data_IF_220550632715
#
_entry.id   IF_220550632715
#
_cell.length_a   1.000
_cell.length_b   1.000
_cell.length_c   1.000
_cell.angle_alpha   90.00
_cell.angle_beta   90.00
_cell.angle_gamma   90.00
#
_symmetry.space_group_name_H-M   'P 1'
#
loop_
_entity.id
_entity.type
_entity.pdbx_description
1 polymer ?
#
# COMPACT_ATOMS: atom_id res chain seq x y z
N UNK A 1 -8.59 16.69 -31.10
CA UNK A 1 -7.75 17.37 -30.82
C UNK A 1 -6.45 16.89 -29.90
N UNK A 2 -4.70 17.80 -29.77
CA UNK A 2 -4.23 16.83 -29.50
C UNK A 2 -4.25 17.33 -27.95
N UNK A 3 -4.09 16.15 -27.29
CA UNK A 3 -4.40 16.68 -25.70
C UNK A 3 -3.03 17.34 -25.01
N UNK A 4 -3.53 18.62 -24.21
CA UNK A 4 -2.45 19.47 -23.80
C UNK A 4 -1.43 18.76 -22.76
N UNK A 5 -0.34 19.68 -22.13
CA UNK A 5 0.78 18.68 -21.24
C UNK A 5 0.22 18.00 -20.13
N UNK A 6 0.44 17.03 -19.50
CA UNK A 6 0.21 16.16 -18.59
C UNK A 6 1.28 15.22 -18.19
N UNK A 7 1.11 15.48 -16.61
CA UNK A 7 2.13 14.43 -15.93
C UNK A 7 1.82 13.03 -16.20
N UNK A 8 2.98 11.85 -16.13
CA UNK A 8 2.70 10.58 -15.84
C UNK A 8 3.76 9.58 -15.24
N UNK A 9 3.23 8.52 -14.03
CA UNK A 9 4.22 8.05 -13.21
C UNK A 9 4.66 7.25 -13.98
N UNK A 10 5.86 6.83 -14.65
CA UNK A 10 6.51 5.78 -15.18
C UNK A 10 7.27 4.94 -14.48
N UNK A 11 7.52 5.53 -12.93
CA UNK A 11 8.00 4.10 -12.51
C UNK A 11 7.86 4.26 -10.75
N UNK A 12 6.62 3.80 -10.22
CA UNK A 12 5.77 3.75 -8.66
C UNK A 12 7.01 3.55 -7.56
N UNK A 13 6.67 4.30 -6.84
CA UNK A 13 7.36 3.60 -5.55
C UNK A 13 7.21 2.72 -5.34
N UNK A 14 8.34 1.82 -4.48
CA UNK A 14 8.08 0.70 -3.69
C UNK A 14 7.08 0.46 -2.83
N UNK A 15 6.39 -0.11 -2.68
CA UNK A 15 5.20 0.26 -1.67
C UNK A 15 5.84 -0.22 -0.09
N UNK A 16 6.72 -1.41 0.10
CA UNK A 16 7.06 -2.00 0.69
C UNK A 16 8.31 -2.18 1.16
N UNK A 17 8.89 -2.20 2.16
CA UNK A 17 10.57 -2.58 2.72
C UNK A 17 11.16 -1.66 3.00
N UNK A 18 10.78 0.08 2.92
CA UNK A 18 11.45 1.08 2.77
C UNK A 18 11.22 1.61 4.53
N UNK A 19 12.15 2.01 4.85
CA UNK A 19 12.40 2.17 6.38
C UNK A 19 11.77 4.08 6.63
N UNK A 20 11.05 4.78 6.71
CA UNK A 20 10.72 6.06 7.59
C UNK A 20 12.16 6.14 8.65
N UNK A 21 12.44 7.52 8.89
CA UNK A 21 13.55 7.53 9.57
C UNK A 21 13.41 8.85 10.31
N UNK A 22 13.44 8.16 11.41
CA UNK A 22 13.52 9.70 12.84
C UNK A 22 15.12 10.90 12.68
N UNK A 23 14.71 12.10 13.00
CA UNK A 23 16.09 12.54 12.90
C UNK A 23 16.99 12.29 13.60
N UNK A 24 17.14 11.74 14.62
CA UNK A 24 17.66 10.84 15.37
C UNK A 24 18.83 9.95 14.76
N UNK A 25 18.25 9.11 13.86
CA UNK A 25 18.52 7.83 13.25
C UNK A 25 19.75 8.71 12.20
N UNK A 26 20.04 9.74 12.34
CA UNK A 26 20.73 10.40 11.05
C UNK A 26 20.37 9.91 9.06
N UNK A 27 21.23 10.27 8.51
CA UNK A 27 20.97 10.09 7.02
C UNK A 27 20.36 8.80 6.81
N UNK A 28 19.54 8.93 5.69
CA UNK A 28 19.42 7.39 5.32
C UNK A 28 20.28 6.97 3.83
N UNK A 29 20.78 5.82 4.26
CA UNK A 29 21.23 4.69 3.38
C UNK A 29 20.62 4.19 2.15
N UNK A 30 20.55 5.00 1.62
CA UNK A 30 20.19 4.93 -0.19
C UNK A 30 18.48 5.46 0.08
N UNK A 31 17.98 5.60 -0.93
CA UNK A 31 16.64 6.24 -1.69
C UNK A 31 16.01 5.61 -1.93
N UNK A 32 14.76 5.88 -1.46
CA UNK A 32 13.43 5.36 -1.60
C UNK A 32 13.46 4.33 -3.05
N UNK A 33 13.27 2.87 -2.99
CA UNK A 33 13.36 2.59 -4.31
C UNK A 33 11.99 2.71 -5.37
N UNK A 34 12.20 2.37 -6.87
CA UNK A 34 11.24 2.50 -7.65
C UNK A 34 10.58 0.96 -7.08
N UNK A 35 9.29 0.62 -7.67
CA UNK A 35 8.47 -0.96 -7.51
C UNK A 35 9.21 -1.75 -8.18
N UNK A 36 10.07 -1.16 -9.69
CA UNK A 36 10.75 -2.81 -10.21
C UNK A 36 12.72 -2.72 -9.54
N UNK A 37 12.50 -1.91 -8.21
CA UNK A 37 14.03 -2.13 -7.85
C UNK A 37 14.38 -3.42 -7.14
N UNK A 38 15.55 -4.19 -8.35
CA UNK A 38 16.03 -5.41 -7.73
C UNK A 38 17.52 -5.37 -7.06
N UNK A 39 18.04 -6.49 -6.62
CA UNK A 39 18.86 -6.64 -6.07
C UNK A 39 20.40 -6.11 -6.97
N UNK A 40 20.53 -6.21 -8.30
CA UNK A 40 21.33 -5.80 -9.22
C UNK A 40 20.92 -4.72 -10.08
N UNK A 41 19.85 -4.31 -10.50
CA UNK A 41 19.51 -3.58 -11.15
C UNK A 41 18.81 -2.58 -10.37
N UNK A 42 18.73 -1.46 -10.05
CA UNK A 42 18.29 -0.40 -9.27
C UNK A 42 17.00 0.35 -10.11
N UNK A 43 15.86 0.60 -9.67
CA UNK A 43 15.47 1.24 -9.89
C UNK A 43 14.95 2.54 -8.58
N UNK A 44 14.19 3.90 -9.10
CA UNK A 44 13.93 4.87 -8.49
C UNK A 44 12.67 5.44 -9.25
N UNK A 45 11.77 5.92 -8.01
CA UNK A 45 10.62 6.58 -8.55
C UNK A 45 10.90 7.84 -9.69
N UNK A 46 9.88 7.71 -10.91
CA UNK A 46 10.41 8.22 -12.36
C UNK A 46 8.73 9.23 -12.64
N UNK A 47 8.66 9.80 -13.17
CA UNK A 47 7.51 10.89 -13.26
C UNK A 47 7.87 11.75 -15.30
N UNK A 48 7.00 11.83 -15.94
CA UNK A 48 7.07 12.42 -17.25
C UNK A 48 6.16 13.65 -17.19
N UNK A 49 6.99 14.44 -18.15
CA UNK A 49 6.19 15.38 -18.89
C UNK A 49 5.96 15.34 -20.24
N UNK A 50 4.98 14.53 -20.17
CA UNK A 50 3.68 14.29 -21.66
C UNK A 50 3.43 15.14 -22.64
N UNK A 51 3.58 15.61 -24.06
CA UNK A 51 2.78 16.49 -25.43
C UNK A 51 3.37 18.12 -24.80
N UNK A 52 4.81 17.90 -23.93
CA UNK A 52 5.68 18.94 -23.71
C UNK A 52 6.91 18.67 -24.35
N UNK A 53 7.96 19.95 -24.36
CA UNK A 53 8.95 19.93 -24.67
C UNK A 53 9.60 20.96 -24.06
N UNK A 54 10.46 21.36 -22.97
CA UNK A 54 10.92 22.89 -22.48
C UNK A 54 11.13 22.57 -21.15
N UNK A 55 11.38 23.70 -20.72
CA UNK A 55 12.15 24.04 -19.09
C UNK A 55 10.75 23.46 -18.10
N UNK A 56 11.02 22.93 -17.15
CA UNK A 56 9.90 22.71 -16.30
C UNK A 56 10.22 22.55 -14.87
N UNK A 57 9.85 22.43 -13.92
CA UNK A 57 9.68 22.15 -12.63
C UNK A 57 8.77 21.55 -11.81
N UNK A 58 9.08 20.47 -11.29
CA UNK A 58 8.85 19.01 -10.53
C UNK A 58 8.94 19.16 -9.13
N UNK A 59 7.65 19.43 -8.36
CA UNK A 59 7.99 19.26 -7.47
C UNK A 59 7.05 17.84 -6.75
N UNK A 60 7.91 17.78 -5.72
CA UNK A 60 7.42 16.03 -5.05
C UNK A 60 7.01 16.41 -3.77
N UNK A 61 5.52 15.96 -3.18
CA UNK A 61 5.24 15.83 -1.73
C UNK A 61 4.87 14.85 -1.45
N UNK A 62 4.56 15.03 0.48
CA UNK A 62 4.13 13.59 0.75
C UNK A 62 2.79 13.77 1.34
N UNK A 63 1.73 12.93 0.98
CA UNK A 63 0.14 13.51 1.10
C UNK A 63 -0.50 12.03 1.71
N UNK A 64 -1.55 12.17 2.14
CA UNK A 64 -2.16 11.23 2.87
C UNK A 64 -2.63 10.14 2.07
N UNK A 65 -2.73 8.87 2.68
CA UNK A 65 -3.61 7.46 1.86
C UNK A 65 -4.90 7.49 1.69
N UNK A 66 -5.51 8.33 2.67
CA UNK A 66 -7.14 8.17 2.47
C UNK A 66 -8.01 8.40 1.15
N UNK A 67 -8.86 8.11 1.74
CA UNK A 67 -9.48 9.14 0.51
C UNK A 67 -10.17 10.06 -0.08
N UNK A 68 -9.47 11.17 0.87
CA UNK A 68 -9.54 12.78 0.84
C UNK A 68 -7.75 13.01 0.75
N UNK A 69 -6.99 13.39 -0.11
CA UNK A 69 -5.80 14.08 -0.15
C UNK A 69 -5.31 14.95 0.51
N UNK A 70 -4.66 14.82 1.61
CA UNK A 70 -3.82 16.07 2.58
C UNK A 70 -2.68 15.83 2.37
N UNK A 71 -1.84 17.31 2.95
CA UNK A 71 -1.10 16.99 3.17
C UNK A 71 -0.16 16.03 4.59
N UNK A 72 1.27 15.15 4.05
CA UNK A 72 1.24 14.74 5.28
C UNK A 72 2.59 15.29 6.32
N UNK A 73 2.23 15.25 7.25
CA UNK A 73 3.06 15.91 8.46
C UNK A 73 4.68 14.90 8.14
N UNK A 74 5.31 13.86 7.75
CA UNK A 74 6.09 13.35 7.26
C UNK A 74 7.29 14.32 6.46
N UNK A 75 8.70 14.63 6.06
CA UNK A 75 8.74 15.10 4.86
C UNK A 75 9.78 14.40 4.15
N UNK A 76 9.88 14.94 3.21
CA UNK A 76 11.25 14.13 2.33
C UNK A 76 12.32 15.01 2.28
N UNK A 77 13.40 13.93 2.33
CA UNK A 77 14.62 14.53 2.38
C UNK A 77 15.85 13.65 1.92
N UNK A 78 16.80 14.49 1.14
CA UNK A 78 17.58 14.22 0.36
C UNK A 78 17.89 15.35 -0.77
N UNK A 79 18.74 14.91 -1.60
CA UNK A 79 19.28 16.06 -2.71
C UNK A 79 17.74 16.61 -3.16
N UNK A 80 18.07 18.06 -3.45
CA UNK A 80 16.86 18.68 -3.88
C UNK A 80 15.64 18.92 -2.97
N UNK A 81 15.85 18.53 -1.68
CA UNK A 81 14.74 18.25 -0.69
C UNK A 81 14.44 19.26 0.23
N UNK A 82 14.04 20.73 0.97
CA UNK A 82 13.77 21.78 1.57
C UNK A 82 12.84 21.89 2.12
N UNK A 83 12.27 22.17 3.30
CA UNK A 83 11.40 22.18 3.98
C UNK A 83 10.24 21.00 3.83
N UNK A 84 10.94 19.62 3.30
CA UNK A 84 9.88 18.58 3.32
C UNK A 84 9.44 18.34 1.83
N UNK A 85 9.72 19.28 1.16
CA UNK A 85 9.54 18.86 -0.35
C UNK A 85 10.69 19.00 -1.16
N UNK A 86 10.71 18.20 -2.17
CA UNK A 86 11.65 17.93 -3.31
C UNK A 86 11.10 18.63 -4.85
N UNK A 87 12.41 19.88 -5.48
CA UNK A 87 11.82 20.07 -5.91
C UNK A 87 12.85 19.94 -7.21
N UNK A 88 12.64 19.78 -8.50
CA UNK A 88 13.77 19.09 -9.68
C UNK A 88 13.30 19.94 -10.81
N UNK A 89 14.46 21.08 -11.62
CA UNK A 89 14.15 20.74 -12.87
C UNK A 89 13.81 19.85 -14.17
N UNK A 90 13.14 19.93 -14.86
CA UNK A 90 13.12 18.97 -15.89
C UNK A 90 13.67 19.49 -17.30
N UNK A 91 13.70 18.99 -18.31
CA UNK A 91 13.89 19.60 -19.71
C UNK A 91 15.15 20.38 -20.29
N UNK A 92 15.61 21.12 -21.40
CA UNK A 92 14.39 20.57 -22.58
C UNK A 92 14.36 19.60 -23.15
N UNK A 93 15.70 18.91 -22.77
CA UNK A 93 16.49 18.00 -24.14
C UNK A 93 15.41 16.34 -23.30
N UNK A 94 15.58 16.23 -21.91
CA UNK A 94 14.89 14.43 -21.46
C UNK A 94 13.41 15.59 -20.35
N UNK A 95 12.47 15.14 -20.86
CA UNK A 95 11.06 15.13 -19.98
C UNK A 95 11.05 14.19 -19.05
N UNK A 96 11.37 13.36 -18.71
CA UNK A 96 11.81 12.22 -17.82
C UNK A 96 12.73 13.00 -16.66
N UNK A 97 11.61 12.63 -15.32
CA UNK A 97 12.97 13.17 -13.98
C UNK A 97 12.35 11.69 -12.51
N UNK A 98 13.87 11.64 -12.43
CA UNK A 98 13.81 10.41 -11.81
C UNK A 98 14.35 10.92 -10.40
N UNK A 99 14.27 10.03 -9.48
CA UNK A 99 14.31 11.04 -8.02
C UNK A 99 14.72 9.74 -6.79
N UNK A 100 16.26 9.06 -7.06
CA UNK A 100 17.67 8.66 -7.00
C UNK A 100 18.00 8.65 -5.42
N UNK A 101 17.35 10.09 -4.87
CA UNK A 101 17.78 10.04 -3.49
C UNK A 101 16.64 10.43 -2.44
N UNK A 102 15.44 10.04 -2.69
CA UNK A 102 14.32 10.43 -1.75
C UNK A 102 14.52 9.45 -0.37
N UNK A 103 14.29 10.16 0.55
CA UNK A 103 14.49 9.83 2.11
C UNK A 103 12.74 10.16 2.53
N UNK A 104 12.43 9.53 3.75
CA UNK A 104 11.40 10.06 4.57
C UNK A 104 11.51 10.36 6.02
N UNK A 105 11.07 11.13 6.25
CA UNK A 105 11.44 11.48 8.03
C UNK A 105 10.06 11.87 8.09
N UNK A 106 10.44 10.75 9.52
CA UNK A 106 9.06 9.90 10.28
C UNK A 106 9.15 11.66 11.28
N UNK A 107 7.91 12.11 11.00
CA UNK A 107 7.55 13.58 12.41
C UNK A 107 7.40 12.53 13.74
N UNK A 108 7.44 12.90 15.23
CA UNK A 108 7.02 12.14 16.20
C UNK A 108 5.48 12.67 16.24
N UNK A 109 4.31 11.68 16.61
CA UNK A 109 3.16 11.73 17.16
C UNK A 109 2.85 13.23 17.49
N UNK A 110 3.81 13.94 18.73
CA UNK A 110 3.34 14.45 19.62
C UNK A 110 3.89 16.57 18.80
N UNK A 111 4.64 15.94 17.65
CA UNK A 111 4.80 17.26 16.53
C UNK A 111 3.96 17.26 14.83
N UNK A 112 3.26 16.23 15.15
CA UNK A 112 2.43 15.94 14.12
C UNK A 112 1.43 17.59 13.85
N UNK A 113 0.84 17.89 15.03
CA UNK A 113 -0.44 19.14 14.77
C UNK A 113 0.86 20.06 14.64
N UNK A 114 1.75 20.51 15.17
CA UNK A 114 2.90 21.65 14.93
C UNK A 114 3.13 21.79 13.49
N UNK A 115 3.79 20.62 12.92
CA UNK A 115 4.36 20.54 11.92
C UNK A 115 2.94 20.65 11.13
N UNK A 116 1.88 20.14 10.66
CA UNK A 116 0.57 20.78 10.00
C UNK A 116 0.76 21.88 9.63
N UNK A 117 0.07 22.45 10.91
CA UNK A 117 -0.55 24.01 11.03
C UNK A 117 0.77 24.51 10.18
N UNK A 118 2.02 24.62 10.78
CA UNK A 118 3.15 25.43 10.01
C UNK A 118 3.28 25.39 8.24
N UNK A 119 3.37 24.08 8.00
CA UNK A 119 2.94 23.76 6.44
C UNK A 119 1.47 23.92 5.86
N UNK A 120 0.55 23.96 6.29
CA UNK A 120 -0.92 24.52 6.14
C UNK A 120 -0.35 26.22 6.04
N UNK A 121 0.04 26.73 6.96
CA UNK A 121 -0.07 28.41 7.32
C UNK A 121 0.73 28.77 6.22
N UNK A 122 2.11 27.92 5.50
CA UNK A 122 2.84 28.35 4.83
C UNK A 122 2.61 28.24 3.29
N UNK A 123 1.68 26.88 3.28
CA UNK A 123 0.99 27.26 1.59
C UNK A 123 -0.13 28.20 1.59
N UNK A 124 -0.54 28.67 2.80
CA UNK A 124 -1.74 29.73 2.42
C UNK A 124 -0.72 31.04 2.09
N UNK A 125 0.14 31.21 2.62
CA UNK A 125 1.26 32.83 2.90
C UNK A 125 1.65 32.65 1.08
N UNK A 126 2.30 31.97 1.15
CA UNK A 126 2.47 31.61 -0.24
C UNK A 126 1.88 31.70 -1.83
N UNK A 127 0.51 31.19 -1.64
CA UNK A 127 -0.08 31.06 -2.54
C UNK A 127 -0.20 29.88 -3.57
N UNK A 128 1.08 29.38 -2.61
CA UNK A 128 1.66 28.18 -3.60
C UNK A 128 0.29 26.75 -3.28
N UNK A 129 -0.29 26.67 -4.23
CA UNK A 129 -1.36 25.62 -4.15
C UNK A 129 -1.19 23.89 -5.29
N UNK A 130 0.17 23.71 -5.03
CA UNK A 130 0.37 21.84 -5.53
C UNK A 130 -1.21 20.93 -5.89
N UNK A 131 -2.30 21.84 -6.01
CA UNK A 131 -3.33 20.72 -5.70
C UNK A 131 -4.19 20.40 -4.48
N UNK A 132 -3.24 20.85 -3.27
CA UNK A 132 -3.85 20.64 -2.20
C UNK A 132 -4.96 21.84 -1.38
N UNK A 133 -5.75 21.00 -0.93
CA UNK A 133 -6.92 22.59 -0.08
C UNK A 133 -6.55 22.51 0.90
N UNK A 134 -6.30 23.14 1.54
CA UNK A 134 -5.92 23.29 3.35
C UNK A 134 -7.35 23.46 3.92
N UNK A 135 -8.23 24.32 3.51
CA UNK A 135 -9.63 24.30 4.09
C UNK A 135 -10.61 24.85 3.05
N UNK A 136 -11.97 24.57 2.98
CA UNK A 136 -12.53 25.21 1.27
C UNK A 136 -13.01 26.46 1.29
N UNK A 137 -12.83 27.14 2.98
CA UNK A 137 -13.05 28.58 2.99
C UNK A 137 -11.67 29.78 3.17
N UNK A 138 -10.63 28.69 2.52
CA UNK A 138 -9.38 29.28 2.29
C UNK A 138 -8.37 29.31 0.75
N UNK A 139 -9.83 28.60 0.16
CA UNK A 139 -9.84 28.38 -1.26
C UNK A 139 -9.14 29.48 -1.98
N UNK A 140 -9.37 31.17 -1.94
CA UNK A 140 -8.97 32.09 -2.15
C UNK A 140 -7.23 32.29 -2.37
N UNK A 141 -7.10 32.15 -1.07
CA UNK A 141 -5.74 32.07 -0.69
C UNK A 141 -4.52 31.18 -1.48
N UNK A 142 -5.34 30.34 -2.13
CA UNK A 142 -4.68 29.08 -3.03
C UNK A 142 -4.90 29.42 -4.31
N UNK A 143 -5.46 30.29 -4.80
CA UNK A 143 -5.72 30.71 -6.16
C UNK A 143 -4.85 31.80 -6.56
N UNK A 144 -4.65 32.97 -5.48
CA UNK A 144 -4.09 33.82 -6.30
C UNK A 144 -2.65 33.49 -6.26
N UNK A 145 -2.27 33.88 -7.13
CA UNK A 145 -0.52 33.70 -7.26
C UNK A 145 0.07 34.16 -5.94
N UNK A 146 1.32 33.89 -5.49
CA UNK A 146 1.88 34.39 -4.35
C UNK A 146 3.12 35.97 -3.82
N UNK A 147 2.19 36.34 -2.91
CA UNK A 147 3.06 37.42 -2.36
C UNK A 147 3.25 37.21 -0.87
N UNK A 148 3.84 38.23 -0.28
CA UNK A 148 4.18 38.16 1.21
C UNK A 148 2.62 38.60 1.89
N UNK A 149 1.44 37.95 2.20
CA UNK A 149 0.66 37.64 2.75
C UNK A 149 0.93 37.56 4.22
N UNK A 150 0.23 38.70 4.47
CA UNK A 150 -0.66 38.45 6.29
C UNK A 150 -1.71 38.01 6.37
N UNK A 151 -1.40 36.88 6.58
CA UNK A 151 -2.71 36.12 7.63
C UNK A 151 -3.28 36.86 8.69
N UNK A 152 -4.98 36.67 8.78
CA UNK A 152 -6.09 37.64 9.83
C UNK A 152 -6.08 36.10 10.92
N UNK A 153 -6.63 37.11 11.68
CA UNK A 153 -6.76 35.87 13.23
C UNK A 153 -8.32 34.85 12.90
N UNK A 154 -8.74 35.42 12.03
CA UNK A 154 -9.74 34.03 11.43
C UNK A 154 -9.09 32.88 10.43
N UNK A 155 -8.48 33.51 9.56
CA UNK A 155 -7.49 32.59 8.53
C UNK A 155 -6.71 31.53 9.28
N UNK A 156 -6.21 31.95 10.20
CA UNK A 156 -5.04 31.11 11.20
C UNK A 156 -6.02 30.61 12.22
N UNK A 157 -7.14 30.85 12.78
CA UNK A 157 -7.90 29.41 13.37
C UNK A 157 -8.47 28.61 12.31
N UNK A 158 -9.20 28.96 11.23
CA UNK A 158 -9.45 27.71 10.13
C UNK A 158 -8.15 26.98 9.70
N UNK A 159 -7.13 27.34 9.49
CA UNK A 159 -5.91 26.57 9.64
C UNK A 159 -5.91 25.51 10.79
N UNK A 160 -5.92 26.44 12.12
CA UNK A 160 -5.69 25.35 12.95
C UNK A 160 -6.41 24.31 12.99
N UNK A 161 -8.05 24.47 13.09
CA UNK A 161 -9.09 23.59 13.15
C UNK A 161 -8.89 22.52 12.37
N UNK A 162 -8.67 22.98 11.05
CA UNK A 162 -7.83 22.20 9.97
C UNK A 162 -6.90 20.88 10.30
N UNK A 163 -5.86 21.74 11.45
CA UNK A 163 -4.23 20.97 11.39
C UNK A 163 -5.16 20.15 12.37
N UNK A 164 -5.63 20.80 13.34
CA UNK A 164 -5.96 19.43 14.51
C UNK A 164 -6.92 18.19 14.18
N UNK A 165 -7.81 19.05 12.90
CA UNK A 165 -8.72 18.04 12.68
C UNK A 165 -7.81 16.84 11.90
N UNK A 166 -6.87 17.31 10.62
CA UNK A 166 -6.16 16.02 10.13
C UNK A 166 -5.49 15.62 11.03
N UNK A 167 -4.64 15.71 12.07
CA UNK A 167 -3.99 14.99 12.77
C UNK A 167 -4.68 14.32 13.33
N UNK A 168 -5.85 14.22 13.99
CA UNK A 168 -6.30 12.74 14.41
C UNK A 168 -6.74 11.73 13.56
N UNK A 169 -6.60 12.24 12.43
CA UNK A 169 -7.11 11.01 11.22
C UNK A 169 -5.80 10.69 10.60
N UNK A 170 -5.08 11.26 10.71
CA UNK A 170 -3.73 10.89 10.04
C UNK A 170 -2.84 9.65 10.18
N UNK A 171 -2.55 8.66 9.48
CA UNK A 171 -2.06 7.67 9.55
C UNK A 171 -0.37 7.78 9.22
N UNK A 172 0.52 7.76 10.35
CA UNK A 172 1.98 7.68 10.49
C UNK A 172 2.11 6.82 9.13
N UNK A 173 2.14 5.91 9.50
CA UNK A 173 2.31 4.48 9.00
C UNK A 173 2.59 4.60 7.52
N UNK A 174 2.19 5.10 6.31
CA UNK A 174 1.80 5.55 5.07
C UNK A 174 1.91 6.49 4.42
N UNK A 175 2.44 6.62 3.44
CA UNK A 175 2.23 7.90 2.32
C UNK A 175 2.34 8.20 1.55
N UNK A 176 1.65 8.67 0.41
CA UNK A 176 2.42 8.69 -0.97
C UNK A 176 2.97 9.98 -1.59
N UNK A 177 3.41 10.07 -2.93
CA UNK A 177 4.30 10.86 -3.14
C UNK A 177 3.56 11.29 -4.32
N UNK A 178 3.23 12.84 -3.91
CA UNK A 178 2.38 13.90 -5.20
C UNK A 178 3.71 14.70 -5.75
N UNK A 179 2.98 14.21 -7.20
CA UNK A 179 4.09 15.22 -8.31
C UNK A 179 2.98 15.97 -8.68
N UNK A 180 3.58 17.36 -8.66
CA UNK A 180 3.32 18.29 -9.64
C UNK A 180 3.98 19.08 -10.29
N UNK A 181 3.99 19.31 -11.43
CA UNK A 181 4.53 19.71 -12.62
C UNK A 181 4.29 21.64 -13.01
N UNK A 182 5.00 22.57 -13.13
CA UNK A 182 4.63 23.89 -13.12
C UNK A 182 5.77 24.22 -14.43
N UNK A 183 4.86 24.47 -15.81
CA UNK A 183 5.62 25.27 -16.79
C UNK A 183 5.70 26.74 -16.80
N UNK A 184 6.60 26.97 -17.45
CA UNK A 184 6.81 28.67 -17.54
C UNK A 184 5.93 29.33 -18.28
N UNK A 185 5.08 30.21 -17.79
CA UNK A 185 4.60 31.62 -18.61
C UNK A 185 5.14 32.39 -19.52
N UNK A 186 4.18 32.85 -20.05
CA UNK A 186 5.04 34.21 -20.73
C UNK A 186 6.10 35.25 -20.44
N UNK A 187 6.42 35.37 -19.21
CA UNK A 187 7.13 36.05 -18.35
C UNK A 187 8.37 34.89 -18.06
N UNK A 188 8.23 33.90 -18.23
CA UNK A 188 9.62 32.44 -18.16
C UNK A 188 9.27 32.35 -16.49
N UNK A 189 8.18 32.28 -15.82
CA UNK A 189 8.09 32.10 -14.03
C UNK A 189 7.00 30.92 -14.33
N UNK A 190 7.65 30.19 -13.63
CA UNK A 190 6.78 28.81 -13.18
C UNK A 190 5.25 28.46 -12.85
N UNK A 191 4.93 28.96 -13.44
CA UNK A 191 3.27 29.06 -12.78
C UNK A 191 2.18 28.66 -13.72
N UNK A 192 2.21 27.77 -14.38
CA UNK A 192 1.12 27.36 -15.89
C UNK A 192 1.44 25.62 -14.45
N UNK A 193 0.61 25.24 -13.64
CA UNK A 193 0.37 24.33 -13.36
C UNK A 193 -0.18 23.22 -14.19
N UNK A 194 0.27 21.89 -14.09
CA UNK A 194 -0.35 20.63 -14.70
C UNK A 194 -0.98 19.66 -13.49
N UNK A 195 -2.16 19.16 -13.91
CA UNK A 195 -2.96 18.41 -13.26
C UNK A 195 -2.38 17.25 -12.07
N UNK A 196 -1.94 17.24 -11.23
CA UNK A 196 -0.61 16.67 -9.94
C UNK A 196 -1.07 15.22 -10.44
N UNK A 197 0.03 13.71 -10.27
CA UNK A 197 -0.66 12.88 -9.96
C UNK A 197 -0.12 12.03 -8.47
N UNK A 198 -0.74 11.02 -8.42
CA UNK A 198 -0.26 10.62 -6.85
C UNK A 198 0.29 9.28 -7.11
N UNK A 199 1.18 8.71 -6.04
CA UNK A 199 1.31 7.26 -6.45
C UNK A 199 0.86 6.45 -5.65
N UNK A 200 1.19 5.00 -5.45
CA UNK A 200 0.86 4.25 -5.36
C UNK A 200 1.63 4.40 -3.31
N UNK A 201 0.58 3.97 -2.15
CA UNK A 201 1.28 4.14 -1.00
C UNK A 201 2.34 2.79 -0.80
N UNK A 202 2.82 3.84 0.17
CA UNK A 202 4.16 4.06 0.50
C UNK A 202 4.25 3.38 1.88
N UNK A 203 4.31 2.29 2.85
CA UNK A 203 4.46 1.89 3.62
C UNK A 203 5.28 1.97 4.55
N UNK A 204 5.71 2.11 6.10
CA UNK A 204 6.84 2.45 6.65
C UNK A 204 7.50 0.61 6.85
N UNK A 205 7.85 0.60 6.46
CA UNK A 205 9.10 -1.18 6.57
C UNK A 205 8.36 -1.69 8.47
N UNK A 206 8.42 -0.58 9.68
CA UNK A 206 8.27 -0.70 10.63
C UNK A 206 7.16 -0.80 11.60
N UNK A 207 6.07 -0.55 10.35
CA UNK A 207 4.73 -0.33 11.05
C UNK A 207 4.18 -1.87 11.05
N UNK A 208 3.36 -2.25 11.90
CA UNK A 208 2.74 -3.19 12.13
C UNK A 208 2.43 -4.32 11.33
N UNK A 209 2.18 -3.25 10.12
CA UNK A 209 0.96 -4.03 9.04
C UNK A 209 1.67 -4.13 8.08
N UNK A 210 2.91 -3.33 7.83
CA UNK A 210 4.16 -3.16 6.55
C UNK A 210 4.98 -4.46 6.35
N UNK A 211 4.50 -5.92 6.53
CA UNK A 211 5.29 -6.59 6.51
C UNK A 211 4.49 -7.67 4.94
N UNK A 212 5.85 -7.51 4.06
CA UNK A 212 5.52 -8.63 2.82
C UNK A 212 4.54 -9.62 3.74
N UNK A 213 3.55 -10.31 3.49
CA UNK A 213 2.87 -11.76 3.88
C UNK A 213 4.16 -12.63 3.27
N UNK A 214 4.45 -13.73 3.68
CA UNK A 214 5.00 -14.82 3.23
C UNK A 214 4.77 -16.54 3.71
N UNK A 215 4.45 -17.55 3.86
CA UNK A 215 4.41 -18.44 4.34
C UNK A 215 5.67 -18.98 3.75
N UNK A 216 6.78 -19.45 4.79
CA UNK A 216 7.60 -20.17 5.45
C UNK A 216 7.54 -21.67 5.09
N UNK A 217 6.77 -22.35 5.47
CA UNK A 217 6.96 -23.17 5.42
C UNK A 217 5.15 -23.97 6.17
N UNK A 218 4.30 -24.86 5.28
CA UNK A 218 3.84 -25.73 6.34
C UNK A 218 3.84 -26.92 6.34
N UNK A 219 3.80 -28.15 7.18
CA UNK A 219 4.00 -28.95 7.69
C UNK A 219 2.79 -30.19 7.10
N UNK A 220 2.05 -29.95 6.64
CA UNK A 220 1.29 -30.64 5.46
C UNK A 220 0.34 -29.76 4.21
N UNK A 221 1.26 -30.38 3.17
CA UNK A 221 0.42 -30.10 1.97
C UNK A 221 -0.64 -30.65 1.01
N UNK A 222 -1.19 -31.54 2.17
CA UNK A 222 -2.37 -32.20 1.96
C UNK A 222 -3.61 -32.65 2.77
N UNK A 223 -4.88 -32.59 2.49
CA UNK A 223 -5.85 -33.19 3.70
C UNK A 223 -6.68 -33.17 2.67
N UNK A 224 -7.62 -34.24 3.37
CA UNK A 224 -9.20 -34.35 3.08
C UNK A 224 -10.35 -33.78 2.94
N UNK A 225 -10.68 -33.91 1.57
CA UNK A 225 -12.18 -32.82 1.22
C UNK A 225 -12.73 -32.31 2.35
N UNK A 226 -13.39 -33.22 3.37
CA UNK A 226 -14.46 -32.54 4.77
C UNK A 226 -13.87 -31.74 5.41
N UNK A 227 -12.41 -31.35 5.24
CA UNK A 227 -11.64 -30.28 6.43
C UNK A 227 -11.58 -31.02 7.70
N UNK A 228 -11.15 -29.86 8.57
CA UNK A 228 -10.79 -30.17 9.78
C UNK A 228 -9.75 -30.45 10.31
N UNK A 229 -8.63 -30.74 9.65
CA UNK A 229 -7.55 -31.15 9.99
C UNK A 229 -6.52 -30.27 10.17
N UNK A 230 -5.67 -30.38 11.17
CA UNK A 230 -5.09 -29.05 11.78
C UNK A 230 -3.60 -29.31 11.06
N UNK A 231 -3.39 -28.12 10.77
CA UNK A 231 -1.83 -27.29 9.89
C UNK A 231 -1.21 -26.37 10.61
N UNK A 232 0.14 -27.08 10.65
CA UNK A 232 1.33 -25.79 11.70
C UNK A 232 1.37 -25.02 10.22
N UNK A 233 1.71 -23.59 10.47
CA UNK A 233 2.29 -22.69 9.42
C UNK A 233 3.18 -21.97 9.82
N UNK A 234 4.39 -21.76 9.48
CA UNK A 234 5.60 -20.70 9.52
C UNK A 234 5.27 -20.07 8.32
N UNK A 235 5.53 -18.71 9.28
CA UNK A 235 4.74 -16.86 8.01
C UNK A 235 6.03 -16.36 8.96
N UNK A 236 6.63 -14.98 7.92
CA UNK A 236 7.04 -14.42 8.37
C UNK A 236 6.42 -13.21 9.18
N UNK A 237 5.68 -12.31 9.73
CA UNK A 237 5.62 -11.66 10.67
C UNK A 237 3.85 -11.30 10.45
N UNK A 238 2.82 -11.43 10.97
CA UNK A 238 1.81 -11.23 10.70
C UNK A 238 0.87 -10.47 12.64
N UNK A 239 -0.29 -10.27 12.10
CA UNK A 239 -0.86 -9.35 13.13
C UNK A 239 -1.91 -10.75 13.24
N UNK A 240 -2.24 -10.82 14.69
CA UNK A 240 -3.14 -12.24 15.17
C UNK A 240 -4.47 -11.50 14.61
N UNK A 241 -5.15 -10.49 14.92
CA UNK A 241 -6.61 -10.26 14.37
C UNK A 241 -6.79 -9.69 13.00
N UNK A 242 -5.34 -9.62 12.03
CA UNK A 242 -5.64 -8.63 10.69
C UNK A 242 -5.17 -10.12 9.72
N UNK A 243 -5.16 -11.25 9.87
CA UNK A 243 -4.71 -12.44 9.20
C UNK A 243 -5.98 -13.79 9.14
N UNK A 244 -5.77 -13.82 7.80
CA UNK A 244 -6.74 -14.99 7.40
C UNK A 244 -6.07 -15.87 6.37
N UNK A 245 -6.31 -17.18 6.64
CA UNK A 245 -5.33 -18.16 5.73
C UNK A 245 -6.49 -18.61 4.29
N UNK A 246 -6.14 -17.90 3.44
CA UNK A 246 -7.15 -18.72 2.07
C UNK A 246 -6.93 -19.56 1.31
N UNK A 247 -7.83 -20.91 1.09
CA UNK A 247 -7.54 -21.69 0.50
C UNK A 247 -8.80 -21.28 -0.95
N UNK A 248 -7.82 -21.23 -1.78
CA UNK A 248 -8.63 -20.90 -3.09
C UNK A 248 -8.30 -21.94 -4.70
N UNK A 249 -9.18 -21.91 -5.40
CA UNK A 249 -9.16 -22.44 -6.83
C UNK A 249 -10.03 -21.51 -7.84
N UNK A 250 -8.93 -21.18 -8.97
CA UNK A 250 -9.77 -20.63 -10.16
C UNK A 250 -10.27 -21.80 -11.18
N UNK A 251 -11.91 -21.61 -11.13
CA UNK A 251 -12.81 -22.39 -11.99
C UNK A 251 -12.44 -21.78 -13.55
N UNK A 252 -12.63 -23.09 -14.55
CA UNK A 252 -12.61 -23.26 -15.60
C UNK A 252 -13.75 -21.45 -16.44
N UNK A 253 -15.01 -21.61 -15.59
CA UNK A 253 -15.94 -21.09 -15.84
C UNK A 253 -15.73 -19.13 -15.79
N UNK A 254 -14.36 -19.04 -15.34
CA UNK A 254 -13.58 -17.85 -14.76
C UNK A 254 -14.30 -17.43 -13.14
N UNK A 255 -14.70 -18.35 -12.45
CA UNK A 255 -15.27 -18.23 -11.02
C UNK A 255 -14.01 -18.70 -9.73
N UNK A 256 -14.00 -18.25 -8.69
CA UNK A 256 -12.88 -18.66 -7.79
C UNK A 256 -13.79 -19.21 -6.51
N UNK A 257 -13.30 -20.54 -6.27
CA UNK A 257 -14.18 -20.84 -5.12
C UNK A 257 -12.80 -20.56 -4.10
N UNK A 258 -13.45 -20.35 -2.26
CA UNK A 258 -12.56 -19.84 -1.54
C UNK A 258 -13.12 -20.23 -0.35
N UNK A 259 -12.32 -20.72 0.66
CA UNK A 259 -12.13 -21.32 1.77
C UNK A 259 -11.08 -20.59 3.12
N UNK A 260 -11.70 -20.51 3.68
CA UNK A 260 -10.99 -19.98 5.25
C UNK A 260 -10.17 -20.89 6.43
N UNK A 261 -9.26 -21.17 6.55
CA UNK A 261 -8.46 -21.89 7.37
C UNK A 261 -9.26 -21.30 8.98
N UNK A 262 -9.66 -22.45 9.49
CA UNK A 262 -10.33 -22.20 10.81
C UNK A 262 -9.36 -21.87 12.33
N UNK A 263 -9.16 -20.56 12.80
CA UNK A 263 -8.27 -20.29 13.90
C UNK A 263 -8.55 -19.31 14.48
N UNK A 264 -8.14 -19.00 15.91
CA UNK A 264 -8.59 -18.15 16.76
C UNK A 264 -7.31 -16.78 16.74
N UNK A 265 -7.23 -15.89 17.21
CA UNK A 265 -6.25 -15.00 17.79
C UNK A 265 -5.09 -15.65 18.57
N UNK A 266 -5.61 -16.61 19.27
CA UNK A 266 -4.86 -17.22 20.23
C UNK A 266 -3.75 -18.27 19.69
N UNK A 267 -4.13 -19.00 18.50
CA UNK A 267 -3.63 -20.08 17.26
C UNK A 267 -2.43 -19.16 16.77
N UNK A 268 -2.63 -18.17 16.95
CA UNK A 268 -1.11 -16.98 16.22
C UNK A 268 0.11 -17.15 17.45
N UNK A 269 1.28 -17.84 17.17
CA UNK A 269 2.21 -18.21 18.23
C UNK A 269 2.94 -16.90 17.29
N UNK A 270 3.15 -15.56 18.72
CA UNK A 270 4.50 -14.86 18.68
C UNK A 270 4.50 -14.37 16.93
N UNK A 271 3.37 -14.26 16.61
CA UNK A 271 3.59 -13.24 15.08
C UNK A 271 3.79 -14.61 14.05
N UNK A 272 4.50 -15.25 14.03
CA UNK A 272 5.64 -16.19 12.98
C UNK A 272 4.89 -18.07 13.27
N UNK A 273 3.80 -18.17 13.54
CA UNK A 273 2.76 -19.18 13.43
C UNK A 273 1.93 -19.55 13.40
N UNK A 274 0.96 -20.17 12.84
CA UNK A 274 -0.42 -20.30 12.89
C UNK A 274 -1.30 -21.77 12.83
N UNK A 275 -1.80 -22.05 14.14
CA UNK A 275 -2.30 -23.39 13.85
C UNK A 275 -4.04 -23.32 13.71
N UNK A 276 -4.02 -23.99 12.34
CA UNK A 276 -5.24 -23.69 12.12
C UNK A 276 -6.00 -24.86 11.57
N UNK A 277 -7.04 -25.21 11.35
CA UNK A 277 -8.00 -26.56 10.65
C UNK A 277 -8.45 -25.92 9.01
N UNK A 278 -8.33 -27.08 8.17
CA UNK A 278 -8.84 -26.97 6.90
C UNK A 278 -9.91 -26.86 6.72
N UNK A 279 -10.46 -25.69 5.48
CA UNK A 279 -11.63 -25.91 5.36
C UNK A 279 -12.50 -27.09 4.47
N UNK A 280 -13.27 -27.03 4.41
CA UNK A 280 -14.10 -28.15 3.66
C UNK A 280 -13.47 -27.73 2.38
N UNK A 281 -13.50 -28.72 1.32
CA UNK A 281 -13.20 -28.84 -0.09
C UNK A 281 -15.19 -28.40 -0.67
N UNK A 282 -14.93 -27.71 -2.23
CA UNK A 282 -16.13 -27.09 -2.96
C UNK A 282 -16.75 -28.22 -2.93
N UNK A 283 -16.33 -29.79 -3.13
CA UNK A 283 -17.01 -30.87 -3.50
C UNK A 283 -16.36 -31.95 -2.49
N UNK A 284 -17.41 -32.47 -1.72
CA UNK A 284 -16.85 -33.47 -0.74
C UNK A 284 -16.78 -34.95 -1.21
N UNK A 285 -17.04 -35.13 -2.47
CA UNK A 285 -17.87 -36.61 -3.39
C UNK A 285 -16.42 -36.20 -4.40
N UNK A 286 -15.34 -35.65 -4.44
CA UNK A 286 -14.33 -36.00 -5.45
C UNK A 286 -14.22 -37.40 -5.50
N UNK A 287 -13.69 -38.19 -6.66
CA UNK A 287 -12.97 -39.16 -6.72
C UNK A 287 -11.68 -38.99 -7.05
N UNK A 288 -11.24 -37.77 -7.21
CA UNK A 288 -9.95 -37.92 -7.78
C UNK A 288 -9.27 -36.50 -6.84
N UNK A 289 -7.67 -36.90 -6.28
CA UNK A 289 -7.42 -35.65 -5.97
C UNK A 289 -7.82 -34.04 -6.63
N UNK A 290 -7.94 -33.25 -6.03
CA UNK A 290 -8.32 -31.48 -6.31
C UNK A 290 -6.84 -31.18 -6.09
N UNK A 291 -6.43 -29.71 -6.33
CA UNK A 291 -4.87 -29.42 -6.82
C UNK A 291 -5.74 -27.84 -6.37
N UNK A 292 -5.55 -27.07 -5.22
CA UNK A 292 -5.94 -25.65 -4.67
C UNK A 292 -4.34 -25.34 -4.52
N UNK A 293 -4.80 -23.74 -4.04
CA UNK A 293 -3.83 -22.89 -3.45
C UNK A 293 -4.19 -22.65 -2.10
N UNK A 294 -3.13 -22.41 -1.33
CA UNK A 294 -3.14 -21.86 -0.02
C UNK A 294 -1.97 -20.05 0.38
N UNK A 295 -2.79 -19.10 0.88
CA UNK A 295 -2.03 -17.93 0.72
C UNK A 295 -2.56 -17.12 2.21
N UNK A 296 -1.62 -16.78 2.65
CA UNK A 296 -2.12 -15.70 3.75
C UNK A 296 -3.13 -14.24 3.37
N UNK A 297 -3.64 -14.52 3.60
CA UNK A 297 -4.70 -12.73 3.59
C UNK A 297 -4.40 -11.78 4.53
N UNK A 298 -4.10 -10.15 4.57
CA UNK A 298 -4.46 -9.49 5.46
C UNK A 298 -6.04 -8.96 5.41
N UNK A 299 -6.96 -8.74 6.63
CA UNK A 299 -8.07 -8.40 6.32
C UNK A 299 -8.30 -6.95 6.30
N UNK A 300 -7.64 -6.13 6.74
CA UNK A 300 -7.24 -4.48 6.07
C UNK A 300 -7.27 -4.29 4.67
N UNK A 301 -6.38 -4.46 4.33
CA UNK A 301 -6.24 -4.17 2.97
C UNK A 301 -6.35 -5.26 1.73
N UNK A 302 -6.46 -6.17 2.08
CA UNK A 302 -6.56 -7.56 1.12
C UNK A 302 -5.02 -8.16 0.37
N UNK A 303 -4.34 -7.57 1.06
CA UNK A 303 -2.82 -7.59 0.38
C UNK A 303 -2.69 -9.14 1.22
N UNK A 304 -1.91 -9.92 -0.16
CA UNK A 304 -1.97 -11.60 -0.39
C UNK A 304 -0.39 -11.51 -0.43
N UNK A 305 -0.09 -13.10 0.43
CA UNK A 305 1.55 -13.53 0.39
C UNK A 305 1.46 -14.37 -1.42
N UNK A 306 2.52 -14.88 -1.48
CA UNK A 306 2.70 -15.83 -2.87
C UNK A 306 1.82 -17.02 -2.58
N UNK A 307 0.91 -17.85 -3.32
CA UNK A 307 0.20 -18.92 -3.06
C UNK A 307 1.32 -20.39 -3.37
N UNK A 308 1.08 -21.09 -2.24
CA UNK A 308 1.49 -22.28 -1.92
C UNK A 308 0.42 -23.63 -2.62
N UNK A 309 0.69 -24.64 -3.65
CA UNK A 309 0.04 -25.69 -3.46
C UNK A 309 -0.36 -26.12 -2.29
N UNK A 310 -1.45 -26.72 -2.65
CA UNK A 310 -2.54 -27.51 -1.54
C UNK A 310 -3.19 -28.69 -2.19
N UNK A 311 -3.64 -30.14 -1.78
CA UNK A 311 -4.16 -31.25 -2.11
C UNK A 311 -5.17 -31.21 -1.81
N UNK A 312 -6.47 -31.56 -2.27
CA UNK A 312 -7.63 -32.34 -1.67
C UNK A 312 -7.64 -33.56 -1.98
N UNK A 313 -7.42 -34.60 -0.74
CA UNK A 313 -8.05 -36.22 -1.63
C UNK A 313 -9.15 -36.34 -1.09
N UNK A 314 -9.86 -37.51 -1.76
CA UNK A 314 -11.30 -38.17 -0.91
C UNK A 314 -11.12 -38.83 0.16
N UNK A 315 -12.26 -38.50 0.50
CA UNK A 315 -12.24 -39.37 1.66
C UNK A 315 -12.43 -40.97 1.26
N UNK A 316 -11.60 -41.16 2.55
CA UNK A 316 -11.01 -42.74 1.86
C UNK A 316 -12.42 -43.46 3.32
N UNK A 317 -13.62 -44.10 2.58
CA UNK A 317 -14.45 -44.40 2.93
C UNK A 317 -14.04 -45.76 3.24
N UNK A 318 -13.55 -46.85 4.76
CA UNK A 318 -13.03 -47.74 5.14
C UNK A 318 -13.57 -48.88 4.47
N UNK A 319 -12.53 -49.56 3.36
CA UNK A 319 -12.70 -50.67 2.84
C UNK A 319 -13.44 -51.83 3.56
N UNK A 320 -13.20 -51.70 4.90
CA UNK A 320 -13.84 -52.95 5.62
C UNK A 320 -15.68 -52.66 5.72
N UNK A 321 -15.74 -51.18 5.65
CA UNK A 321 -17.36 -50.60 6.08
C UNK A 321 -18.35 -50.53 4.44
N UNK A 322 -17.87 -50.52 4.02
CA UNK A 322 -18.55 -50.84 2.39
C UNK A 322 -18.20 -52.45 2.01
N UNK A 323 -17.26 -53.21 2.44
CA UNK A 323 -17.44 -54.82 2.35
C UNK A 323 -18.57 -55.16 3.10
N UNK A 324 -18.77 -54.86 4.88
CA UNK A 324 -19.80 -55.31 5.72
C UNK A 324 -21.14 -54.72 4.94
N UNK A 325 -21.54 -53.68 4.74
CA UNK A 325 -22.10 -53.01 4.01
C UNK A 325 -22.80 -54.19 3.03
N UNK A 326 -21.69 -53.88 1.84
CA UNK A 326 -22.41 -55.11 0.69
C UNK A 326 -22.42 -56.70 1.12
N UNK A 327 -21.79 -57.37 2.13
CA UNK A 327 -22.82 -58.64 2.50
C UNK A 327 -23.81 -58.51 3.29
N UNK A 328 -24.01 -57.23 3.77
CA UNK A 328 -25.55 -56.71 4.77
C UNK A 328 -26.15 -56.90 3.38
N UNK A 329 -26.08 -56.29 2.27
CA UNK A 329 -27.09 -56.54 1.25
C UNK A 329 -27.24 -57.53 0.55
N UNK A 330 -26.02 -58.20 0.41
CA UNK A 330 -25.98 -59.53 -0.31
C UNK A 330 -26.87 -60.53 0.55
N UNK A 331 -27.03 -60.69 2.51
CA UNK A 331 -27.37 -61.44 3.12
C UNK A 331 -29.18 -61.27 3.11
N UNK A 332 -29.34 -59.82 2.66
CA UNK A 332 -30.79 -59.45 2.64
C UNK A 332 -31.54 -59.81 1.10
N UNK A 333 -31.15 -60.26 0.15
CA UNK A 333 -30.96 -60.61 -1.26
C UNK A 333 -31.36 -62.38 -0.88
N UNK A 334 -30.95 -62.33 0.01
CA UNK A 334 -30.98 -64.24 -0.42
C UNK A 334 -32.17 -64.79 1.20
N UNK A 335 -32.64 -63.96 1.54
CA UNK A 335 -33.81 -64.66 1.96
C UNK A 335 -35.25 -63.76 1.88
#
# INVERSE_FOLDING_TARGET
>A
MADGPYLQILEQPKQRGFRFRYVCEGPSHGGLPGASSEKNKKSYPQVKICNYVGPAKVIVQLVTNGKNIHLHAHSLVGKHCEDGICTVTAGPKDMVVGFANLGILHVTKKKVFETLEARMTEACIRGYNPGLLVHPDLAYLQAEGGGDRQLGDREKELIRQAALQQTKEMDLSVVRLMFTAFLPDSTGSFTRRLEPVVSDAIYDSKAPNASNLKIVRMDRTAGCVTGGEEIYLLCDKVQKDDIQIRFYEEEENGGVWEGFGDFSPTDVHRQFAIVFKTPKYKDINITKPASVFVQLRRKSDLETSEPKPFLYYPEIKDKEEVQRKRQKVQRKRQK
#
